data_IF_024557864044
#
_entry.id   IF_024557864044
#
_cell.length_a   1.000
_cell.length_b   1.000
_cell.length_c   1.000
_cell.angle_alpha   90.00
_cell.angle_beta   90.00
_cell.angle_gamma   90.00
#
_symmetry.space_group_name_H-M   'P 1'
#
loop_
_entity.id
_entity.type
_entity.pdbx_description
1 polymer ?
#
# COMPACT_ATOMS: atom_id res chain seq x y z
N UNK A 1 -33.87 26.54 4.02
CA UNK A 1 -32.60 25.28 3.80
C UNK A 1 -33.72 23.81 4.47
N UNK A 2 -34.69 23.90 3.74
CA UNK A 2 -35.31 22.80 4.78
C UNK A 2 -35.78 21.30 3.46
N UNK A 3 -35.93 21.74 1.95
CA UNK A 3 -36.24 21.32 1.24
C UNK A 3 -34.91 20.01 0.81
N UNK A 4 -33.84 20.04 0.71
CA UNK A 4 -33.31 18.94 0.08
C UNK A 4 -32.74 17.92 1.25
N UNK A 5 -33.04 18.05 2.29
CA UNK A 5 -32.96 17.01 3.47
C UNK A 5 -34.35 15.69 3.53
N UNK A 6 -35.52 16.52 3.10
CA UNK A 6 -36.49 15.91 2.57
C UNK A 6 -36.61 15.08 1.14
N UNK A 7 -35.92 15.45 0.12
CA UNK A 7 -35.66 14.96 -1.07
C UNK A 7 -34.75 13.51 -0.67
N UNK A 8 -33.83 13.63 0.22
CA UNK A 8 -32.57 12.77 0.30
C UNK A 8 -33.90 11.44 0.68
N UNK A 9 -34.08 11.34 2.11
CA UNK A 9 -34.61 10.61 2.71
C UNK A 9 -35.53 9.54 1.78
N UNK A 10 -36.63 10.71 1.21
CA UNK A 10 -37.34 10.01 -0.11
C UNK A 10 -37.03 8.83 -0.57
N UNK A 11 -35.75 9.40 -1.42
CA UNK A 11 -34.77 8.56 -2.67
C UNK A 11 -34.37 7.30 -1.77
N UNK A 12 -34.21 7.41 -0.87
CA UNK A 12 -33.53 6.11 0.32
C UNK A 12 -34.75 5.44 0.30
N UNK A 13 -35.56 5.53 0.71
CA UNK A 13 -36.99 5.45 1.20
C UNK A 13 -37.44 4.17 -0.32
N UNK A 14 -37.03 4.50 -1.21
CA UNK A 14 -37.76 4.55 -2.82
C UNK A 14 -36.62 3.24 -3.30
N UNK A 15 -35.47 3.58 -2.61
CA UNK A 15 -34.51 2.75 -3.29
C UNK A 15 -34.78 1.18 -2.51
N UNK A 16 -34.22 1.50 -1.04
CA UNK A 16 -34.45 0.23 -0.26
C UNK A 16 -35.59 -0.63 -0.48
N UNK A 17 -37.08 0.31 -0.22
CA UNK A 17 -38.20 -0.50 -0.62
C UNK A 17 -37.79 -1.73 -2.43
N UNK A 18 -37.52 -0.86 -3.22
CA UNK A 18 -37.25 -1.22 -4.61
C UNK A 18 -35.81 -2.74 -4.43
N UNK A 19 -35.05 -2.49 -3.56
CA UNK A 19 -33.99 -3.69 -3.51
C UNK A 19 -34.63 -4.87 -2.93
N UNK A 20 -35.28 -4.68 -1.63
CA UNK A 20 -35.57 -5.32 -0.80
C UNK A 20 -36.84 -6.43 -1.67
N UNK A 21 -37.67 -5.53 -2.68
CA UNK A 21 -38.24 -6.29 -3.65
C UNK A 21 -37.44 -7.37 -4.87
N UNK A 22 -37.05 -6.88 -4.89
CA UNK A 22 -35.70 -7.62 -5.91
C UNK A 22 -35.52 -8.56 -5.39
N UNK A 23 -35.07 -8.58 -3.98
CA UNK A 23 -34.61 -9.54 -3.59
C UNK A 23 -35.70 -10.67 -3.16
N UNK A 24 -37.02 -10.36 -3.59
CA UNK A 24 -37.78 -11.35 -3.56
C UNK A 24 -38.63 -11.68 -1.51
N UNK A 25 -38.43 -10.26 -1.37
CA UNK A 25 -38.98 -9.56 -0.15
C UNK A 25 -40.90 -9.69 -0.83
N UNK A 26 -41.20 -10.38 -0.03
CA UNK A 26 -42.94 -9.36 0.08
C UNK A 26 -43.34 -8.01 -0.18
N UNK A 27 -44.46 -7.86 -0.85
CA UNK A 27 -44.47 -6.21 -0.70
C UNK A 27 -44.90 -5.69 0.14
N UNK A 28 -45.53 -6.38 1.36
CA UNK A 28 -45.64 -6.18 2.32
C UNK A 28 -44.38 -5.61 3.33
N UNK A 29 -43.48 -6.21 3.38
CA UNK A 29 -42.16 -5.73 3.85
C UNK A 29 -41.50 -4.92 3.09
N UNK A 30 -41.39 -4.93 1.94
CA UNK A 30 -40.65 -4.15 0.86
C UNK A 30 -41.08 -2.57 1.46
N UNK A 31 -42.06 -2.48 1.59
CA UNK A 31 -42.82 -1.14 1.66
C UNK A 31 -42.68 -0.65 3.38
N UNK A 32 -42.51 -1.82 3.96
CA UNK A 32 -42.14 -1.50 5.38
C UNK A 32 -40.29 -0.91 5.75
N UNK A 33 -39.79 -1.47 4.58
CA UNK A 33 -38.29 -1.23 4.71
C UNK A 33 -38.57 -0.02 3.88
N UNK A 34 -38.66 0.42 2.91
CA UNK A 34 -38.60 1.84 2.38
C UNK A 34 -39.21 2.74 3.07
N UNK A 35 -40.16 2.87 4.58
CA UNK A 35 -40.48 3.58 5.40
C UNK A 35 -39.19 3.70 6.45
N UNK A 36 -39.29 2.67 6.90
CA UNK A 36 -38.27 2.41 8.60
C UNK A 36 -37.15 2.83 8.19
N UNK A 37 -36.07 2.30 6.82
CA UNK A 37 -34.88 3.02 6.43
C UNK A 37 -34.76 4.21 6.53
N UNK A 38 -35.53 5.16 5.96
CA UNK A 38 -35.13 6.40 6.14
C UNK A 38 -35.58 7.12 7.50
N UNK A 39 -36.36 6.69 8.92
CA UNK A 39 -36.49 7.28 9.74
C UNK A 39 -35.32 6.87 10.57
N UNK A 40 -34.47 5.55 10.71
CA UNK A 40 -33.52 5.39 11.31
C UNK A 40 -32.49 5.67 11.03
N UNK A 41 -31.94 6.29 9.79
CA UNK A 41 -31.25 7.08 9.16
C UNK A 41 -31.16 8.50 9.85
N UNK A 42 -32.69 9.22 9.62
CA UNK A 42 -32.56 10.33 10.14
C UNK A 42 -32.59 10.39 12.08
N UNK A 43 -32.82 9.09 12.74
CA UNK A 43 -32.82 9.49 13.93
C UNK A 43 -31.47 8.66 14.80
N UNK A 44 -30.49 7.97 13.56
CA UNK A 44 -29.70 7.22 14.40
C UNK A 44 -28.58 8.42 14.89
N UNK A 45 -27.73 7.85 15.97
CA UNK A 45 -26.75 9.53 16.35
C UNK A 45 -25.35 9.34 15.33
N UNK A 46 -24.70 10.67 14.66
CA UNK A 46 -24.57 11.25 14.27
C UNK A 46 -23.19 9.93 13.71
N UNK A 47 -22.95 9.85 14.92
CA UNK A 47 -21.73 8.97 14.78
C UNK A 47 -21.60 7.53 14.17
N UNK A 48 -23.22 7.07 14.50
CA UNK A 48 -23.88 5.62 13.50
C UNK A 48 -23.78 5.67 12.27
N UNK A 49 -24.46 7.41 11.82
CA UNK A 49 -24.40 7.62 10.57
C UNK A 49 -22.81 7.72 10.09
N UNK A 50 -22.08 8.03 11.11
CA UNK A 50 -20.15 8.56 10.09
C UNK A 50 -19.53 7.17 9.93
N UNK A 51 -20.22 6.25 10.79
CA UNK A 51 -18.90 4.80 10.85
C UNK A 51 -19.85 3.99 9.41
N UNK A 52 -21.46 4.21 8.81
CA UNK A 52 -22.08 3.56 7.97
C UNK A 52 -21.43 4.68 6.65
N UNK A 53 -21.52 5.80 6.52
CA UNK A 53 -20.53 6.62 5.36
C UNK A 53 -19.36 6.41 5.68
N UNK A 54 -18.88 6.41 6.55
CA UNK A 54 -17.10 5.91 6.78
C UNK A 54 -16.80 4.92 6.47
N UNK A 55 -17.86 3.92 6.26
CA UNK A 55 -17.22 2.34 5.59
C UNK A 55 -17.43 2.74 3.99
N UNK A 56 -18.22 3.18 3.50
CA UNK A 56 -18.44 3.88 2.59
C UNK A 56 -17.89 5.25 1.42
N UNK A 57 -16.94 5.82 2.59
CA UNK A 57 -16.22 6.97 1.82
C UNK A 57 -15.00 6.76 1.50
N UNK A 58 -14.46 7.08 0.54
CA UNK A 58 -12.98 7.22 0.54
C UNK A 58 -12.55 7.90 1.59
N UNK A 59 -11.94 7.60 1.99
CA UNK A 59 -11.10 8.05 3.11
C UNK A 59 -10.44 9.68 2.70
N UNK A 60 -10.32 10.66 4.13
CA UNK A 60 -9.66 12.05 3.38
C UNK A 60 -7.99 12.13 2.92
N UNK A 61 -7.34 10.44 2.69
CA UNK A 61 -6.66 10.39 1.73
C UNK A 61 -7.20 10.23 0.20
N UNK A 62 -8.15 10.51 -0.44
CA UNK A 62 -8.49 9.71 -1.18
C UNK A 62 -8.76 11.06 -2.29
N UNK A 63 -8.57 12.46 -2.65
CA UNK A 63 -7.72 13.42 -3.04
C UNK A 63 -7.80 14.48 -2.10
N UNK A 64 -6.41 15.07 -2.40
CA UNK A 64 -5.87 15.15 -3.72
C UNK A 64 -4.44 15.34 -3.97
N UNK A 65 -4.38 13.51 -3.79
CA UNK A 65 -2.93 13.02 -4.22
C UNK A 65 -3.14 12.35 -5.40
N UNK A 66 -3.83 12.90 -6.48
CA UNK A 66 -3.96 12.55 -8.01
C UNK A 66 -2.74 13.17 -8.75
N UNK A 67 -1.91 13.91 -7.55
CA UNK A 67 -1.10 14.53 -8.29
C UNK A 67 0.62 14.34 -6.91
N UNK A 68 0.61 12.84 -6.74
CA UNK A 68 1.81 12.47 -6.46
C UNK A 68 1.41 10.64 -6.34
N UNK A 69 3.30 10.05 -7.42
CA UNK A 69 3.16 9.11 -7.35
C UNK A 69 2.59 8.05 -6.72
N UNK A 70 1.86 7.02 -6.65
CA UNK A 70 1.09 6.07 -6.21
C UNK A 70 2.64 4.82 -5.44
N UNK A 71 2.14 4.09 -4.87
CA UNK A 71 3.35 2.88 -4.12
C UNK A 71 3.75 2.22 -5.58
N UNK A 72 3.09 1.71 -6.36
CA UNK A 72 3.11 0.64 -7.78
C UNK A 72 3.91 1.50 -8.79
N UNK A 73 3.56 2.80 -8.45
CA UNK A 73 4.34 3.80 -9.27
C UNK A 73 5.59 4.29 -9.21
N UNK A 74 5.84 4.42 -7.10
CA UNK A 74 6.98 4.13 -6.68
C UNK A 74 8.11 2.94 -7.19
N UNK A 75 7.48 1.89 -6.58
CA UNK A 75 8.57 0.57 -7.05
C UNK A 75 9.05 0.60 -8.79
N UNK A 76 8.35 1.06 -9.62
CA UNK A 76 8.22 1.47 -10.78
C UNK A 76 8.99 2.44 -11.15
N UNK A 77 9.80 3.33 -10.37
CA UNK A 77 10.19 4.86 -10.20
C UNK A 77 11.76 4.09 -9.90
N UNK A 78 11.64 3.30 -8.48
CA UNK A 78 12.69 2.65 -8.02
C UNK A 78 13.24 1.34 -9.37
N UNK A 79 12.50 1.14 -9.59
CA UNK A 79 12.65 -0.03 -11.28
C UNK A 79 13.36 0.73 -11.66
N UNK A 80 13.47 1.37 -12.24
CA UNK A 80 13.86 2.15 -13.63
C UNK A 80 15.22 2.83 -13.27
N UNK A 81 15.72 3.30 -11.90
CA UNK A 81 16.79 3.88 -11.28
C UNK A 81 17.68 2.64 -11.47
N UNK A 82 17.30 0.96 -10.66
CA UNK A 82 17.86 -0.05 -10.49
C UNK A 82 18.45 -0.30 -11.92
N UNK A 83 17.43 -0.57 -13.10
CA UNK A 83 18.14 -0.59 -14.48
C UNK A 83 18.79 -0.02 -14.97
N UNK A 84 18.87 1.34 -14.27
CA UNK A 84 19.99 2.50 -15.43
C UNK A 84 21.60 2.26 -14.71
N UNK A 85 21.58 1.20 -13.75
CA UNK A 85 22.86 0.85 -13.42
C UNK A 85 23.58 -0.51 -14.06
N UNK A 86 22.36 -0.76 -14.98
CA UNK A 86 23.27 -1.81 -16.21
C UNK A 86 22.81 -3.55 -16.25
N UNK A 87 22.12 -3.37 -15.01
CA UNK A 87 22.22 -5.05 -14.41
C UNK A 87 20.91 -5.34 -14.51
N UNK A 88 20.12 -6.58 -13.91
CA UNK A 88 19.07 -7.39 -14.37
C UNK A 88 18.36 -6.72 -13.64
N UNK A 89 16.62 -6.62 -13.40
CA UNK A 89 15.79 -5.97 -12.52
C UNK A 89 14.29 -6.76 -12.88
N UNK A 90 14.05 -7.34 -11.65
CA UNK A 90 12.78 -8.35 -12.12
C UNK A 90 11.81 -7.38 -10.97
N UNK A 91 10.66 -7.60 -11.57
CA UNK A 91 9.69 -6.69 -10.72
C UNK A 91 8.41 -8.02 -10.11
N UNK A 92 8.61 -8.02 -8.55
CA UNK A 92 7.64 -9.35 -7.94
C UNK A 92 6.38 -9.14 -8.50
N UNK A 93 5.27 -10.12 -8.14
CA UNK A 93 4.10 -10.10 -8.27
C UNK A 93 3.63 -9.19 -7.22
N UNK A 94 2.73 -8.90 -7.86
CA UNK A 94 1.89 -7.88 -6.63
C UNK A 94 1.22 -8.76 -5.50
N UNK A 95 0.84 -9.54 -5.49
CA UNK A 95 0.35 -10.57 -4.64
C UNK A 95 1.50 -12.20 -4.89
N UNK A 96 1.90 -12.10 -3.12
CA UNK A 96 2.32 -13.27 -2.95
C UNK A 96 4.26 -13.37 -3.43
N UNK A 97 4.89 -11.84 -2.87
CA UNK A 97 5.85 -11.55 -3.13
C UNK A 97 6.94 -11.90 -2.07
N UNK A 98 6.31 -12.35 -1.25
CA UNK A 98 6.57 -12.62 0.44
C UNK A 98 7.70 -11.13 1.04
N UNK A 99 7.24 -10.21 0.48
CA UNK A 99 8.18 -8.52 0.99
C UNK A 99 8.99 -8.36 0.30
N UNK A 100 9.19 -8.77 -1.46
CA UNK A 100 10.03 -8.50 -1.81
C UNK A 100 9.28 -7.94 -3.01
N UNK A 101 9.78 -6.59 -3.40
CA UNK A 101 9.09 -5.78 -4.52
C UNK A 101 10.06 -6.06 -5.69
N UNK A 102 11.38 -6.09 -5.61
CA UNK A 102 12.62 -6.24 -6.95
C UNK A 102 13.43 -7.18 -6.60
N UNK A 103 13.86 -7.71 -7.39
CA UNK A 103 14.96 -8.57 -7.49
C UNK A 103 16.10 -7.92 -8.82
N UNK A 104 17.33 -7.33 -7.98
CA UNK A 104 18.25 -6.55 -8.44
C UNK A 104 19.74 -7.39 -8.94
N UNK A 105 20.25 -7.99 -9.83
CA UNK A 105 21.99 -8.39 -10.39
C UNK A 105 21.31 -9.62 -10.30
N UNK A 106 22.76 -9.93 -10.46
CA UNK A 106 22.89 -11.47 -10.41
C UNK A 106 23.10 -12.46 -9.62
N UNK A 107 23.21 -13.60 -10.09
CA UNK A 107 23.21 -14.74 -8.72
C UNK A 107 24.89 -15.09 -9.02
N UNK A 108 25.44 -15.25 -7.63
CA UNK A 108 24.83 -15.50 -6.39
C UNK A 108 24.45 -14.25 -5.56
N UNK A 109 25.11 -13.25 -6.35
CA UNK A 109 24.77 -11.86 -5.05
C UNK A 109 23.73 -10.95 -5.33
N UNK A 110 22.57 -11.60 -5.61
CA UNK A 110 21.38 -10.53 -5.79
C UNK A 110 20.70 -9.98 -5.08
N UNK A 111 20.36 -9.13 -5.24
CA UNK A 111 19.82 -8.19 -4.02
C UNK A 111 17.87 -7.94 -4.06
N UNK A 112 17.35 -8.36 -2.82
CA UNK A 112 16.09 -7.84 -3.03
C UNK A 112 16.02 -6.94 -2.26
N UNK A 113 14.93 -6.12 -3.01
CA UNK A 113 14.55 -4.43 -2.57
C UNK A 113 13.34 -4.91 -2.23
N UNK A 114 12.82 -3.92 -1.06
CA UNK A 114 11.22 -3.92 -0.82
C UNK A 114 11.51 -1.83 -0.40
N UNK A 115 10.34 -1.76 -1.21
CA UNK A 115 9.81 -0.37 -1.80
C UNK A 115 8.87 -0.05 -0.73
N UNK A 116 8.72 0.91 0.19
CA UNK A 116 7.64 1.77 0.72
C UNK A 116 7.37 3.08 0.64
N UNK A 117 6.17 3.65 -0.30
CA UNK A 117 5.48 5.02 0.19
C UNK A 117 5.03 4.84 0.93
N UNK A 118 4.94 6.23 1.86
CA UNK A 118 4.71 6.19 3.42
C UNK A 118 4.78 7.73 3.58
N UNK A 119 3.25 7.85 4.23
CA UNK A 119 3.49 9.43 4.47
C UNK A 119 3.99 9.39 6.18
N UNK A 120 4.81 8.71 6.59
CA UNK A 120 5.28 8.50 8.29
C UNK A 120 6.85 7.78 8.08
N UNK A 121 7.46 7.94 8.73
CA UNK A 121 8.77 6.87 9.05
C UNK A 121 8.70 5.45 8.77
N UNK A 122 9.46 4.93 8.26
CA UNK A 122 9.06 3.55 7.84
C UNK A 122 9.81 2.50 9.02
N UNK A 123 8.73 1.78 9.34
CA UNK A 123 9.25 1.02 11.02
C UNK A 123 10.13 -0.50 10.46
N UNK A 124 10.27 -1.41 11.25
CA UNK A 124 11.36 -2.56 11.32
C UNK A 124 10.94 -3.75 10.70
N UNK A 125 9.33 -3.78 10.33
CA UNK A 125 8.52 -4.56 9.74
C UNK A 125 8.40 -4.59 8.44
N UNK A 126 9.47 -3.08 7.26
CA UNK A 126 9.79 -3.55 6.31
C UNK A 126 11.10 -4.11 6.08
N UNK A 127 11.64 -4.20 7.16
CA UNK A 127 12.96 -4.94 6.83
C UNK A 127 12.87 -6.41 7.55
N UNK A 128 12.28 -6.66 7.93
CA UNK A 128 11.59 -8.25 8.47
C UNK A 128 11.30 -8.96 7.23
N UNK A 129 10.11 -7.93 6.57
CA UNK A 129 9.60 -8.52 5.29
C UNK A 129 10.81 -9.05 4.07
N UNK A 130 11.44 -7.90 3.97
CA UNK A 130 12.54 -8.24 2.91
C UNK A 130 13.77 -9.11 3.59
N UNK A 131 14.24 -9.45 4.98
CA UNK A 131 14.98 -10.18 5.19
C UNK A 131 14.66 -11.76 5.11
N UNK A 132 13.32 -11.56 5.10
CA UNK A 132 12.89 -13.32 5.29
C UNK A 132 12.45 -13.62 4.19
N UNK A 133 12.13 -12.49 3.19
CA UNK A 133 11.85 -12.55 1.70
C UNK A 133 12.64 -13.05 0.77
N UNK A 134 14.36 -12.25 0.94
CA UNK A 134 14.94 -12.70 0.27
C UNK A 134 15.80 -14.66 0.19
N UNK A 135 15.57 -15.08 0.93
CA UNK A 135 15.72 -16.53 0.59
C UNK A 135 14.64 -17.17 -0.23
N UNK A 136 13.93 -16.62 -0.34
CA UNK A 136 12.86 -17.21 -1.08
C UNK A 136 12.63 -16.90 -2.95
N UNK A 137 13.29 -15.95 -3.18
CA UNK A 137 13.86 -15.23 -4.11
C UNK A 137 15.27 -15.96 -4.20
N UNK A 138 16.09 -16.50 -3.92
CA UNK A 138 17.55 -16.54 -3.73
C UNK A 138 18.21 -15.56 -3.96
N UNK A 139 18.10 -14.69 -2.99
CA UNK A 139 18.54 -13.24 -3.12
C UNK A 139 19.34 -13.64 -1.37
N UNK A 140 20.81 -12.66 -1.40
CA UNK A 140 21.65 -12.98 -0.86
C UNK A 140 21.47 -11.82 0.09
N UNK A 141 20.91 -10.34 -0.88
CA UNK A 141 21.54 -9.12 -0.12
C UNK A 141 20.20 -8.20 -0.03
N UNK A 142 20.01 -7.45 1.06
CA UNK A 142 18.79 -7.11 1.21
C UNK A 142 18.89 -5.17 0.95
N UNK A 143 17.74 -4.63 0.57
CA UNK A 143 17.34 -3.29 0.54
C UNK A 143 16.39 -3.03 0.71
N UNK A 144 15.85 -2.30 1.56
CA UNK A 144 14.32 -1.31 1.88
C UNK A 144 14.59 0.39 1.26
N UNK A 145 13.52 0.82 0.41
CA UNK A 145 13.89 2.01 0.01
C UNK A 145 12.33 2.87 0.10
N UNK A 146 12.64 4.00 0.34
CA UNK A 146 11.15 4.60 1.19
C UNK A 146 11.87 5.78 0.52
N UNK A 147 10.73 7.17 0.43
CA UNK A 147 10.24 8.15 0.55
C UNK A 147 10.17 8.97 1.48
N UNK A 148 10.85 8.31 2.88
CA UNK A 148 10.70 8.88 4.12
C UNK A 148 11.52 8.32 4.98
N UNK A 149 12.05 8.78 5.81
CA UNK A 149 13.01 8.36 6.90
C UNK A 149 12.47 6.80 7.92
N UNK A 150 13.82 6.20 8.19
CA UNK A 150 13.25 4.80 8.99
C UNK A 150 13.49 5.41 10.42
N UNK A 151 12.89 4.56 11.27
CA UNK A 151 12.66 4.61 12.77
C UNK A 151 14.20 4.06 13.33
N UNK A 152 14.24 4.47 14.45
CA UNK A 152 15.06 4.18 15.15
C UNK A 152 15.98 2.64 15.37
N UNK A 153 14.33 2.01 15.66
CA UNK A 153 14.42 -0.01 15.24
C UNK A 153 14.72 -0.27 14.16
N UNK A 154 14.14 0.45 13.16
CA UNK A 154 14.65 0.26 11.56
C UNK A 154 15.61 0.13 11.40
N UNK A 155 16.85 0.57 11.81
CA UNK A 155 17.95 1.55 11.68
C UNK A 155 18.58 -0.23 12.17
N UNK A 156 18.32 -0.09 14.05
CA UNK A 156 19.10 -1.28 14.52
C UNK A 156 18.83 -2.67 13.88
N UNK A 157 17.51 -2.60 13.47
CA UNK A 157 17.79 -4.21 13.03
C UNK A 157 18.44 -4.50 11.43
N UNK A 158 18.12 -3.43 10.60
CA UNK A 158 18.90 -3.43 9.11
C UNK A 158 20.24 -3.66 9.28
N UNK A 159 20.88 -2.48 10.24
CA UNK A 159 22.04 -3.44 11.10
C UNK A 159 22.64 -4.76 11.35
N UNK A 160 22.15 -4.82 11.79
CA UNK A 160 22.06 -6.65 12.37
C UNK A 160 22.38 -7.44 11.33
N UNK A 161 21.31 -7.05 10.37
CA UNK A 161 21.04 -7.95 9.38
C UNK A 161 21.85 -7.66 7.73
N UNK A 162 22.38 -7.13 8.29
CA UNK A 162 23.32 -6.34 6.95
C UNK A 162 22.07 -5.43 5.51
N UNK A 163 20.51 -5.35 6.13
CA UNK A 163 19.90 -4.84 4.61
C UNK A 163 20.27 -3.61 5.13
N UNK A 164 20.36 -2.86 3.72
CA UNK A 164 20.63 -1.75 3.22
C UNK A 164 19.73 -0.89 3.48
N UNK A 165 19.83 0.54 3.92
CA UNK A 165 18.43 1.62 3.76
C UNK A 165 18.96 2.73 3.55
N UNK A 166 17.78 3.00 2.31
CA UNK A 166 17.74 3.99 1.33
C UNK A 166 16.40 4.92 1.74
N UNK A 167 16.80 6.26 2.42
CA UNK A 167 15.76 7.14 2.95
C UNK A 167 15.24 8.24 1.94
N UNK A 168 14.29 9.03 1.99
CA UNK A 168 13.95 9.69 0.88
C UNK A 168 14.93 11.24 0.61
N UNK A 169 15.81 11.17 1.51
CA UNK A 169 17.25 12.26 1.56
C UNK A 169 18.33 11.49 0.78
N UNK A 170 18.38 9.85 0.49
CA UNK A 170 19.06 9.38 -0.19
C UNK A 170 18.93 8.76 -1.56
N UNK A 171 17.50 9.15 -1.88
CA UNK A 171 17.10 8.50 -3.03
C UNK A 171 17.75 9.51 -4.43
N UNK A 172 18.35 10.74 -3.92
CA UNK A 172 19.13 10.95 -5.51
C UNK A 172 20.54 9.87 -5.73
N UNK A 173 21.17 9.31 -4.08
CA UNK A 173 21.99 8.60 -4.25
C UNK A 173 21.60 7.03 -4.69
N UNK A 174 20.85 6.71 -4.84
CA UNK A 174 20.27 5.16 -4.73
C UNK A 174 21.11 4.54 -6.09
N UNK A 175 20.95 5.07 -7.11
CA UNK A 175 21.88 4.69 -8.53
C UNK A 175 23.31 4.03 -8.03
N UNK A 176 24.02 5.09 -7.26
CA UNK A 176 25.34 4.62 -6.75
C UNK A 176 25.11 3.87 -5.56
N UNK A 177 24.33 3.68 -5.07
CA UNK A 177 23.95 2.49 -3.83
C UNK A 177 24.13 1.20 -4.51
N UNK A 178 23.23 1.18 -5.57
CA UNK A 178 22.71 -0.32 -6.19
C UNK A 178 23.51 -0.56 -7.12
N UNK A 179 24.80 0.26 -7.69
CA UNK A 179 25.60 0.28 -8.44
C UNK A 179 26.88 -0.81 -7.51
N UNK A 180 27.01 -0.23 -6.03
CA UNK A 180 28.57 -1.00 -5.41
C UNK A 180 27.45 -2.14 -4.73
N UNK A 181 26.27 -2.18 -4.32
CA UNK A 181 25.72 -3.74 -3.45
C UNK A 181 25.46 -4.35 -5.05
N UNK A 182 25.64 -4.00 -5.89
CA UNK A 182 25.60 -5.27 -7.69
C UNK A 182 26.79 -6.17 -8.19
N UNK A 183 27.94 -5.07 -7.35
CA UNK A 183 29.23 -5.16 -7.91
C UNK A 183 29.66 -6.62 -8.12
N UNK A 184 30.11 -7.46 -8.41
CA UNK A 184 30.64 -8.53 -8.42
C UNK A 184 31.78 -8.91 -6.91
N UNK A 185 31.64 -9.20 -5.97
CA UNK A 185 32.71 -9.15 -4.97
C UNK A 185 33.66 -10.01 -5.67
N UNK A 186 35.08 -9.44 -5.59
CA UNK A 186 35.91 -10.22 -5.78
C UNK A 186 36.08 -11.70 -5.63
N UNK A 187 36.66 -12.57 -6.15
CA UNK A 187 37.23 -14.17 -5.63
C UNK A 187 37.77 -13.84 -4.23
N UNK A 188 37.17 -14.54 -3.38
CA UNK A 188 37.33 -15.02 -2.32
C UNK A 188 38.63 -16.04 -2.34
N UNK A 189 40.20 -15.46 -2.91
CA UNK A 189 41.25 -16.76 -2.84
C UNK A 189 41.03 -17.42 -1.77
N UNK A 190 40.89 -18.78 -2.04
CA UNK A 190 40.45 -19.94 -1.10
C UNK A 190 41.84 -19.97 -0.39
#
# INVERSE_FOLDING_TARGET
MIGTRAKVYSAVGVASGLAAYQLGVDLAWSLVAAAVVPVLLAAAPRFLLAAVTGAFTPGPREAPAALAMSGMEFEDHVARIARSCGVPVIMTAVTGDWGVDLIVGHRPERLAVQCKRQSRPVGSGAVQEVVAGAPMHGCTKTMVVTNHAFTPAAVKLAQLHGCALVGGSELPRLRSIIRRLTEPSAPTAL
#
